data_IF_317419250314
#
_entry.id   IF_317419250314
#
_cell.length_a   1.000
_cell.length_b   1.000
_cell.length_c   1.000
_cell.angle_alpha   90.00
_cell.angle_beta   90.00
_cell.angle_gamma   90.00
#
_symmetry.space_group_name_H-M   'P 1'
#
loop_
_entity.id
_entity.type
_entity.pdbx_description
1 polymer ?
#
# COMPACT_ATOMS: atom_id res chain seq x y z
N UNK A 1 10.32 -16.64 -16.84
CA UNK A 1 9.13 -15.46 -15.48
C UNK A 1 8.63 -14.82 -16.32
N UNK A 2 7.11 -14.72 -15.64
CA UNK A 2 6.28 -14.20 -16.33
C UNK A 2 6.38 -12.78 -15.63
N UNK A 3 6.63 -11.91 -16.45
CA UNK A 3 6.51 -10.43 -15.61
C UNK A 3 4.83 -9.86 -15.51
N UNK A 4 5.01 -9.80 -13.89
CA UNK A 4 3.92 -9.68 -13.16
C UNK A 4 3.67 -8.07 -13.21
N UNK A 5 4.99 -7.31 -13.18
CA UNK A 5 5.05 -6.30 -13.22
C UNK A 5 4.18 -5.46 -14.93
N UNK A 6 4.17 -6.22 -15.70
CA UNK A 6 3.71 -5.52 -17.02
C UNK A 6 2.16 -6.09 -17.24
N UNK A 7 1.75 -6.03 -15.64
CA UNK A 7 0.16 -6.12 -15.79
C UNK A 7 -0.81 -5.09 -15.84
N UNK A 8 -1.70 -4.53 -16.43
CA UNK A 8 -2.29 -3.42 -16.28
C UNK A 8 -2.82 -2.41 -14.94
N UNK A 9 -2.47 -1.45 -14.80
CA UNK A 9 -3.22 -0.64 -13.46
C UNK A 9 -4.57 -1.46 -13.11
N UNK A 10 -5.41 -1.42 -14.39
CA UNK A 10 -6.77 -1.54 -13.76
C UNK A 10 -7.34 -2.54 -13.20
N UNK A 11 -6.38 -3.82 -13.79
CA UNK A 11 -6.11 -5.18 -13.20
C UNK A 11 -5.76 -5.53 -11.71
N UNK A 12 -4.50 -4.33 -11.57
CA UNK A 12 -4.34 -4.14 -10.22
C UNK A 12 -5.03 -3.60 -9.22
N UNK A 13 -5.95 -2.71 -9.99
CA UNK A 13 -6.71 -2.32 -8.74
C UNK A 13 -7.74 -3.23 -8.57
N UNK A 14 -8.51 -4.00 -9.41
CA UNK A 14 -9.46 -4.88 -9.41
C UNK A 14 -8.72 -5.96 -8.40
N UNK A 15 -7.96 -6.34 -8.67
CA UNK A 15 -7.25 -7.58 -7.37
C UNK A 15 -7.10 -6.97 -5.92
N UNK A 16 -6.50 -4.63 -6.33
CA UNK A 16 -6.67 -4.70 -4.72
C UNK A 16 -8.11 -4.49 -3.96
N UNK A 17 -8.64 -4.34 -4.72
CA UNK A 17 -10.40 -4.57 -4.31
C UNK A 17 -10.70 -5.84 -3.50
N UNK A 18 -10.50 -6.35 -4.29
CA UNK A 18 -10.79 -7.92 -4.21
C UNK A 18 -10.14 -8.47 -2.65
N UNK A 19 -8.76 -8.15 -2.32
CA UNK A 19 -8.13 -7.99 -0.99
C UNK A 19 -9.08 -7.33 -0.38
N UNK A 20 -9.65 -8.05 0.62
CA UNK A 20 -10.25 -7.95 1.74
C UNK A 20 -9.32 -7.42 3.00
N UNK A 21 -8.39 -8.70 2.89
CA UNK A 21 -7.27 -8.80 4.08
C UNK A 21 -6.36 -8.10 4.20
N UNK A 22 -6.27 -7.19 5.30
CA UNK A 22 -4.93 -6.79 5.67
C UNK A 22 -3.76 -7.23 5.01
N UNK A 23 -3.14 -8.43 5.17
CA UNK A 23 -2.31 -9.39 5.43
C UNK A 23 -1.67 -9.40 3.47
N UNK A 24 -2.86 -9.98 2.55
CA UNK A 24 -3.02 -10.02 1.61
C UNK A 24 -2.75 -8.89 0.97
N UNK A 25 -3.05 -7.64 1.32
CA UNK A 25 -2.37 -5.93 0.84
C UNK A 25 -1.24 -6.04 1.32
N UNK A 26 -0.81 -6.61 1.76
CA UNK A 26 0.63 -5.99 2.13
C UNK A 26 1.74 -6.94 1.43
N UNK A 27 1.34 -8.18 1.28
CA UNK A 27 1.77 -9.33 0.36
C UNK A 27 1.87 -8.97 -1.07
N UNK A 28 0.47 -8.24 -1.54
CA UNK A 28 0.73 -7.28 -2.75
C UNK A 28 1.50 -6.58 -3.46
N UNK A 29 1.43 -5.48 -1.71
CA UNK A 29 2.80 -4.37 -1.96
C UNK A 29 3.65 -4.81 -2.18
N UNK A 30 4.48 -6.01 -1.65
CA UNK A 30 5.19 -6.59 -1.81
C UNK A 30 6.08 -6.94 -3.02
N UNK A 31 5.04 -7.29 -4.24
CA UNK A 31 5.49 -7.74 -5.82
C UNK A 31 6.77 -7.16 -6.22
N UNK A 32 5.92 -5.57 -6.27
CA UNK A 32 6.99 -4.80 -7.00
C UNK A 32 6.26 -2.95 -6.90
N UNK A 33 6.93 -2.74 -7.22
CA UNK A 33 6.70 -1.06 -7.17
C UNK A 33 5.70 -0.68 -8.13
N UNK A 34 5.44 -0.91 -9.08
CA UNK A 34 3.99 -1.26 -9.80
C UNK A 34 2.54 -1.52 -9.22
N UNK A 35 2.62 -2.83 -8.78
CA UNK A 35 2.01 -2.68 -7.72
C UNK A 35 1.65 -2.47 -6.41
N UNK A 36 2.30 -1.69 -6.00
CA UNK A 36 2.77 -1.16 -4.78
C UNK A 36 1.71 0.37 -4.62
N UNK A 37 2.00 0.45 -6.19
CA UNK A 37 1.61 2.00 -6.76
C UNK A 37 -0.09 1.77 -7.12
N UNK A 38 -0.58 0.41 -7.00
CA UNK A 38 -1.38 0.23 -8.20
C UNK A 38 -2.73 -0.03 -6.49
N UNK A 39 -2.16 -0.67 -5.62
CA UNK A 39 -2.82 -0.87 -4.44
C UNK A 39 -2.86 1.20 -3.42
N UNK A 40 -4.15 1.20 -3.69
CA UNK A 40 -4.34 2.42 -3.00
C UNK A 40 -4.20 2.71 -1.61
N UNK A 41 -3.12 3.28 -0.83
CA UNK A 41 -2.93 3.10 0.08
C UNK A 41 -4.44 3.66 1.36
N UNK A 42 -4.66 2.27 1.59
CA UNK A 42 -5.35 2.27 3.29
C UNK A 42 -4.79 3.11 3.87
N UNK A 43 -5.39 4.48 3.99
CA UNK A 43 -5.02 5.95 4.89
C UNK A 43 -4.46 5.16 6.36
N UNK A 44 -3.35 4.77 6.47
CA UNK A 44 -3.02 4.65 7.34
C UNK A 44 -3.21 6.21 8.72
N UNK A 45 -3.83 6.00 9.34
CA UNK A 45 -4.51 7.07 10.31
C UNK A 45 -4.57 8.32 9.89
N UNK A 46 -5.61 9.79 10.20
CA UNK A 46 -4.72 10.44 10.22
C UNK A 46 -3.35 10.97 10.83
N UNK A 47 -2.57 11.52 10.01
CA UNK A 47 -1.24 12.21 10.57
C UNK A 47 -1.76 13.07 12.26
N UNK A 48 -1.63 12.31 13.25
CA UNK A 48 -1.93 12.48 14.50
C UNK A 48 -0.44 12.76 14.45
N UNK A 49 -0.51 14.30 14.43
CA UNK A 49 0.73 15.40 15.02
C UNK A 49 1.50 14.44 15.94
N UNK A 50 2.32 14.09 15.78
CA UNK A 50 3.57 13.79 16.61
C UNK A 50 3.87 14.76 17.45
N UNK A 51 3.53 14.75 18.97
CA UNK A 51 3.92 15.78 19.81
C UNK A 51 5.21 16.09 20.14
N UNK A 52 5.63 17.17 19.16
CA UNK A 52 7.39 17.35 19.10
C UNK A 52 7.00 17.22 21.11
N UNK A 53 7.83 16.50 21.61
CA UNK A 53 7.89 16.84 22.83
C UNK A 53 9.08 18.13 22.93
N UNK A 54 8.41 18.87 24.04
CA UNK A 54 9.28 20.38 23.96
C UNK A 54 10.48 19.86 25.02
N UNK A 55 11.85 19.75 24.35
CA UNK A 55 13.05 19.47 25.28
C UNK A 55 13.11 20.70 26.22
N UNK A 56 12.93 20.21 27.14
CA UNK A 56 12.98 21.25 28.60
C UNK A 56 14.98 20.50 28.83
N UNK A 57 15.50 21.48 29.25
CA UNK A 57 17.03 21.33 29.65
C UNK A 57 16.75 21.64 31.25
#
# INVERSE_FOLDING_TARGET
>A
MVDWSTLPKDLLDLISKSLDSSFDLVQFRSVCSSWRSAAEPKRSLPTHHLPILPDNG
#
